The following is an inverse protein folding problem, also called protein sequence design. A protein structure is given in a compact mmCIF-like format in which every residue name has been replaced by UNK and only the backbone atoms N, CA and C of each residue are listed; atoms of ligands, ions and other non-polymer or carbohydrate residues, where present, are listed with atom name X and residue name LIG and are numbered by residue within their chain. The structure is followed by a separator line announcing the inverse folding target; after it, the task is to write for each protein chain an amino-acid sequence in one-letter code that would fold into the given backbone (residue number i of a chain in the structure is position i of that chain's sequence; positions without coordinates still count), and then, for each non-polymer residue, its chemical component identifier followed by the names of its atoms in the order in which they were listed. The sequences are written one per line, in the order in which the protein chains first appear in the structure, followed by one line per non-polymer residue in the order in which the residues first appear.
data_IF_309718058885
#
_entry.id   IF_309718058885
#
_cell.length_a   1.000
_cell.length_b   1.000
_cell.length_c   1.000
_cell.angle_alpha   90.00
_cell.angle_beta   90.00
_cell.angle_gamma   90.00
#
_symmetry.space_group_name_H-M   'P 1'
#
loop_
_entity.id
_entity.type
_entity.pdbx_description
1 polymer ?
#
# COMPACT_ATOMS: atom_id res chain seq x y z
N UNK A 1 -24.85 -15.16 16.00
CA UNK A 1 -25.40 -14.35 14.56
C UNK A 1 -23.56 -13.99 13.59
N UNK A 2 -23.63 -14.34 12.41
CA UNK A 2 -22.54 -14.55 11.91
C UNK A 2 -22.29 -12.68 10.96
N UNK A 3 -22.00 -12.15 11.10
CA UNK A 3 -21.89 -11.03 10.37
C UNK A 3 -21.12 -11.25 9.15
N UNK A 4 -22.57 -10.75 8.14
CA UNK A 4 -22.25 -10.77 6.43
C UNK A 4 -21.21 -9.53 6.31
N UNK A 5 -19.77 -10.42 5.95
CA UNK A 5 -19.12 -9.15 5.33
C UNK A 5 -19.41 -8.27 4.52
N UNK A 6 -19.26 -6.94 4.03
CA UNK A 6 -19.89 -6.58 2.98
C UNK A 6 -19.13 -6.52 1.75
N UNK A 7 -20.19 -6.94 0.50
CA UNK A 7 -19.34 -7.55 -1.16
C UNK A 7 -18.43 -6.79 -1.12
N UNK A 8 -17.78 -5.48 -1.42
CA UNK A 8 -16.78 -5.08 -1.23
C UNK A 8 -15.49 -5.69 -0.76
N UNK A 9 -15.15 -5.35 1.06
CA UNK A 9 -14.43 -6.55 1.33
C UNK A 9 -14.60 -8.06 1.18
N UNK A 10 -15.27 -8.80 0.48
CA UNK A 10 -15.60 -9.79 0.47
C UNK A 10 -14.59 -9.79 -0.83
N UNK A 11 -14.77 -8.80 -2.40
CA UNK A 11 -13.96 -8.83 -3.09
C UNK A 11 -12.31 -8.78 -3.13
N UNK A 12 -12.08 -7.97 -1.84
CA UNK A 12 -10.55 -7.29 -1.76
C UNK A 12 -10.26 -8.89 -0.81
N UNK A 13 -10.59 -9.34 -0.16
CA UNK A 13 -10.33 -10.69 0.48
C UNK A 13 -9.83 -11.46 -0.74
N UNK A 14 -11.17 -11.82 -1.65
CA UNK A 14 -11.04 -12.53 -3.04
C UNK A 14 -10.37 -12.06 -3.94
N UNK A 15 -9.87 -10.91 -4.15
CA UNK A 15 -8.51 -10.72 -4.75
C UNK A 15 -7.03 -10.67 -4.39
N UNK A 16 -7.22 -10.76 -3.01
CA UNK A 16 -6.08 -11.29 -1.80
C UNK A 16 -5.68 -12.61 -2.06
N UNK A 17 -6.79 -13.40 -2.42
CA UNK A 17 -6.68 -14.67 -2.41
C UNK A 17 -6.54 -15.00 -3.95
N UNK A 18 -7.02 -14.95 -4.56
CA UNK A 18 -6.69 -15.37 -6.32
C UNK A 18 -5.34 -15.19 -6.80
N UNK A 19 -5.02 -13.89 -6.31
CA UNK A 19 -3.32 -13.73 -6.44
C UNK A 19 -2.41 -15.23 -5.94
N UNK A 20 -3.02 -15.90 -4.94
CA UNK A 20 -2.53 -17.39 -4.78
C UNK A 20 -2.42 -18.63 -5.58
N UNK A 21 -3.24 -18.25 -6.94
CA UNK A 21 -2.95 -19.10 -7.69
C UNK A 21 -2.45 -19.75 -8.92
N UNK A 22 -1.14 -18.65 -9.08
CA UNK A 22 -0.26 -18.41 -10.20
C UNK A 22 0.91 -19.45 -9.47
N UNK A 23 1.01 -20.78 -10.05
CA UNK A 23 2.05 -21.45 -9.58
C UNK A 23 3.30 -21.87 -9.93
N UNK A 24 4.35 -21.35 -9.58
CA UNK A 24 5.10 -21.59 -10.96
C UNK A 24 5.24 -22.81 -11.90
N UNK A 25 5.25 -22.37 -13.16
CA UNK A 25 5.44 -23.62 -14.04
C UNK A 25 6.48 -23.91 -14.39
N UNK A 26 6.68 -25.35 -14.04
CA UNK A 26 8.13 -26.10 -14.39
C UNK A 26 8.96 -26.45 -13.36
N UNK A 27 8.53 -27.88 -13.26
CA UNK A 27 10.11 -28.82 -12.73
C UNK A 27 8.92 -30.73 -12.86
N UNK A 28 9.45 -31.22 -13.65
CA UNK A 28 8.84 -32.48 -14.13
C UNK A 28 9.98 -33.58 -12.87
N UNK A 29 9.02 -34.27 -12.42
CA UNK A 29 9.11 -36.00 -12.27
C UNK A 29 8.30 -36.54 -11.72
N UNK A 30 7.65 -37.90 -12.30
CA UNK A 30 6.82 -38.82 -12.03
C UNK A 30 7.55 -39.30 -10.60
N UNK A 31 6.85 -40.32 -9.75
CA UNK A 31 5.45 -40.63 -9.96
C UNK A 31 5.00 -41.51 -8.50
N UNK A 32 4.12 -41.58 -8.36
CA UNK A 32 3.55 -43.31 -7.99
C UNK A 32 2.38 -42.99 -6.57
N UNK A 33 1.45 -44.40 -7.37
CA UNK A 33 0.06 -44.22 -6.51
C UNK A 33 -0.23 -45.20 -5.62
N UNK A 34 -1.65 -45.20 -5.25
CA UNK A 34 -2.47 -45.91 -4.69
C UNK A 34 -2.38 -46.07 -3.24
N UNK A 35 -3.49 -46.01 -2.29
CA UNK A 35 -3.58 -46.06 -0.96
C UNK A 35 -5.06 -45.63 -0.27
N UNK A 36 -6.39 -45.91 -0.91
CA UNK A 36 -7.60 -45.51 -0.33
C UNK A 36 -8.03 -46.40 0.80
N UNK A 37 -8.10 -45.98 2.23
CA UNK A 37 -8.80 -46.44 3.35
C UNK A 37 -9.70 -45.42 3.88
N UNK A 38 -11.04 -45.58 3.60
CA UNK A 38 -12.50 -45.31 4.37
C UNK A 38 -11.95 -45.18 5.94
N UNK A 39 -12.43 -43.78 6.54
CA UNK A 39 -11.94 -43.50 8.06
C UNK A 39 -13.05 -42.28 8.20
N UNK A 40 -14.18 -42.73 8.63
CA UNK A 40 -14.99 -41.65 9.44
C UNK A 40 -14.78 -40.47 10.00
N UNK A 41 -15.85 -39.58 8.74
CA UNK A 41 -15.94 -37.90 9.42
C UNK A 41 -16.11 -37.92 11.01
N UNK A 42 -15.14 -37.74 11.56
CA UNK A 42 -15.49 -37.05 13.19
C UNK A 42 -14.71 -35.68 12.86
N UNK A 43 -15.95 -34.46 13.34
CA UNK A 43 -15.74 -33.59 13.43
C UNK A 43 -14.82 -32.58 12.91
N UNK A 44 -15.16 -31.87 12.18
CA UNK A 44 -14.88 -30.76 11.46
C UNK A 44 -15.28 -29.08 12.47
N UNK A 45 -14.23 -29.49 13.21
CA UNK A 45 -14.16 -28.49 14.24
C UNK A 45 -12.99 -27.67 14.39
N UNK A 46 -12.25 -26.88 13.43
CA UNK A 46 -11.32 -25.85 13.09
C UNK A 46 -11.31 -24.78 12.12
N UNK A 47 -11.99 -23.71 13.00
CA UNK A 47 -12.62 -22.82 12.36
C UNK A 47 -12.33 -21.42 13.50
N UNK A 48 -11.11 -21.38 13.68
CA UNK A 48 -11.08 -20.52 14.88
C UNK A 48 -9.78 -20.03 15.16
N UNK A 49 -10.06 -18.31 15.12
CA UNK A 49 -9.16 -17.43 15.77
C UNK A 49 -7.45 -16.96 15.17
N UNK A 50 -7.65 -16.83 13.43
CA UNK A 50 -6.84 -15.99 13.14
C UNK A 50 -6.90 -14.58 12.83
N UNK A 51 -7.90 -13.90 13.39
CA UNK A 51 -8.54 -12.31 12.91
C UNK A 51 -9.21 -12.30 13.90
N UNK A 52 -8.57 -11.25 15.09
CA UNK A 52 -9.34 -10.53 16.16
C UNK A 52 -10.20 -9.26 16.16
N UNK A 53 -11.25 -9.00 16.94
CA UNK A 53 -11.70 -7.50 16.85
C UNK A 53 -10.37 -6.67 18.04
N UNK A 54 -10.31 -5.13 17.23
CA UNK A 54 -9.22 -4.25 17.73
C UNK A 54 -10.14 -3.73 18.78
N UNK A 55 -9.72 -3.19 19.77
CA UNK A 55 -10.68 -2.49 20.60
C UNK A 55 -10.59 -1.04 20.56
N UNK A 56 -9.84 -0.72 19.55
CA UNK A 56 -9.68 1.10 19.55
C UNK A 56 -10.04 1.36 18.23
N UNK A 57 -12.00 1.65 18.17
CA UNK A 57 -12.56 1.81 16.50
C UNK A 57 -12.88 0.62 15.48
N UNK A 58 -12.85 -0.85 16.27
CA UNK A 58 -13.92 -1.65 15.92
C UNK A 58 -13.77 -2.89 15.21
N UNK A 59 -12.06 -2.32 14.15
CA UNK A 59 -11.53 -3.19 13.01
C UNK A 59 -11.45 -4.50 13.53
N UNK A 60 -10.89 -5.55 12.37
CA UNK A 60 -10.43 -6.75 12.26
C UNK A 60 -8.65 -6.71 12.49
N UNK A 61 -8.15 -7.37 13.14
CA UNK A 61 -6.47 -7.35 12.91
C UNK A 61 -6.32 -8.74 13.01
N UNK A 62 -5.16 -9.30 12.13
CA UNK A 62 -4.68 -10.85 12.28
C UNK A 62 -3.57 -10.90 13.54
N UNK A 63 -3.72 -12.15 14.21
CA UNK A 63 -3.09 -12.37 15.41
C UNK A 63 -1.39 -11.90 15.11
N UNK A 64 -1.26 -12.28 14.65
CA UNK A 64 0.32 -11.97 14.20
C UNK A 64 0.49 -10.39 13.58
N UNK A 65 -0.47 -9.51 13.59
CA UNK A 65 -0.22 -8.13 13.21
C UNK A 65 0.42 -7.51 15.03
N UNK A 66 1.69 -6.52 14.59
CA UNK A 66 1.93 -5.66 15.80
C UNK A 66 1.09 -4.30 15.60
N UNK A 67 0.38 -4.20 16.89
CA UNK A 67 -0.40 -3.10 16.53
C UNK A 67 -0.43 -2.14 17.94
N UNK A 68 0.52 -1.05 17.74
CA UNK A 68 0.75 0.10 19.08
C UNK A 68 -0.78 0.53 19.78
N UNK A 69 -1.01 0.67 20.73
CA UNK A 69 -2.23 0.33 21.88
C UNK A 69 -2.98 1.95 21.20
N UNK A 70 -2.25 2.62 20.94
CA UNK A 70 -2.55 3.98 20.59
C UNK A 70 -3.37 4.18 19.05
N UNK A 71 -3.03 3.17 18.03
CA UNK A 71 -3.29 3.20 16.91
C UNK A 71 -5.01 3.16 16.82
N UNK A 72 -5.81 3.83 15.99
CA UNK A 72 -7.14 3.31 16.15
C UNK A 72 -7.20 2.70 14.54
N UNK A 73 -7.92 1.78 14.67
CA UNK A 73 -8.74 1.05 13.62
C UNK A 73 -9.88 0.86 13.33
N UNK A 74 -10.37 1.74 12.45
CA UNK A 74 -11.87 1.86 11.91
C UNK A 74 -13.09 0.52 11.71
N UNK A 75 -14.53 0.69 11.77
CA UNK A 75 -15.09 -0.44 11.78
C UNK A 75 -15.07 -0.97 9.94
N UNK A 76 -15.31 -2.46 9.78
CA UNK A 76 -14.81 -2.50 8.71
C UNK A 76 -13.31 -2.46 7.90
N UNK A 77 -12.56 -1.67 8.54
CA UNK A 77 -10.93 -2.45 8.53
C UNK A 77 -10.26 -3.72 8.47
N UNK A 78 -9.55 -3.78 7.80
CA UNK A 78 -8.81 -5.53 8.07
C UNK A 78 -7.31 -5.26 7.86
N UNK A 79 -6.48 -5.69 8.60
CA UNK A 79 -5.06 -5.28 8.89
C UNK A 79 -4.66 -7.46 8.78
N UNK A 80 -3.71 -7.29 8.44
CA UNK A 80 -3.21 -8.84 7.78
C UNK A 80 -2.51 -9.09 8.41
N UNK A 81 -1.66 -10.57 8.23
CA UNK A 81 -0.52 -11.09 9.19
C UNK A 81 0.75 -10.51 8.89
N UNK A 82 1.26 -10.09 10.29
CA UNK A 82 2.69 -9.64 10.20
C UNK A 82 2.58 -8.03 9.67
N UNK A 83 1.69 -7.19 9.36
CA UNK A 83 1.38 -6.20 9.85
C UNK A 83 1.74 -5.26 10.77
N UNK A 84 2.62 -4.28 10.55
CA UNK A 84 3.39 -3.37 12.06
C UNK A 84 2.63 -1.82 11.69
N UNK A 85 1.89 -1.61 12.95
CA UNK A 85 1.15 -0.20 12.82
C UNK A 85 2.12 0.62 14.16
N UNK A 86 2.82 1.49 14.20
CA UNK A 86 3.07 2.62 15.08
C UNK A 86 2.25 3.23 15.79
N UNK A 87 2.11 3.95 16.45
CA UNK A 87 1.78 4.82 17.32
C UNK A 87 1.11 6.19 16.98
N UNK A 88 -0.35 5.94 17.35
CA UNK A 88 -1.28 6.87 16.66
C UNK A 88 -1.45 7.05 15.09
N UNK A 89 -1.51 6.02 14.32
CA UNK A 89 -1.50 5.50 13.35
C UNK A 89 -3.23 5.30 13.59
N UNK A 90 -4.29 5.94 12.09
CA UNK A 90 -5.47 5.64 11.79
C UNK A 90 -5.39 5.09 10.78
N UNK A 91 -6.06 3.89 10.56
CA UNK A 91 -6.99 3.18 9.69
C UNK A 91 -8.62 3.57 9.17
N UNK A 92 -8.78 4.23 8.32
CA UNK A 92 -10.33 4.93 8.10
C UNK A 92 -10.68 3.57 7.94
N UNK A 93 -11.88 3.26 7.65
CA UNK A 93 -13.31 2.65 7.99
C UNK A 93 -13.07 1.61 6.11
N UNK A 94 -13.36 0.62 6.39
CA UNK A 94 -13.14 -0.35 4.72
C UNK A 94 -11.65 -0.15 4.43
N UNK A 95 -10.56 -0.50 4.95
CA UNK A 95 -9.40 -0.12 3.76
C UNK A 95 -8.85 -1.34 4.82
N UNK A 96 -8.00 -2.05 3.70
CA UNK A 96 -7.56 -3.06 3.99
C UNK A 96 -5.82 -2.93 3.98
N UNK A 97 -4.93 -3.34 4.90
CA UNK A 97 -3.93 -3.02 5.23
C UNK A 97 -3.14 -4.91 4.59
N UNK A 98 -2.60 -4.96 4.20
CA UNK A 98 -2.16 -6.61 3.14
C UNK A 98 -0.57 -6.70 4.08
N UNK A 99 -0.20 -8.05 3.79
CA UNK A 99 0.39 -9.05 4.85
C UNK A 99 1.81 -8.15 4.64
N UNK A 100 2.75 -8.21 5.96
CA UNK A 100 4.15 -7.49 6.00
C UNK A 100 4.08 -6.33 5.66
N UNK A 101 3.30 -5.41 5.57
CA UNK A 101 2.93 -3.98 5.69
C UNK A 101 3.43 -2.80 6.91
N UNK A 102 4.61 -2.39 6.86
CA UNK A 102 4.68 -1.53 8.04
C UNK A 102 4.30 0.02 7.97
N UNK A 103 3.59 0.58 8.84
CA UNK A 103 3.36 1.79 8.95
C UNK A 103 3.77 2.44 10.03
N UNK A 104 4.25 3.46 9.87
CA UNK A 104 5.33 4.38 10.58
C UNK A 104 3.93 5.32 12.09
N UNK A 105 4.57 5.85 12.72
CA UNK A 105 3.48 6.60 13.55
C UNK A 105 2.68 7.96 12.69
N UNK A 106 1.92 8.18 13.27
CA UNK A 106 1.26 9.30 12.99
C UNK A 106 0.36 9.48 11.51
N UNK A 107 0.27 8.16 10.81
CA UNK A 107 0.02 7.81 9.45
C UNK A 107 -1.18 8.06 9.58
N UNK A 108 -2.01 8.33 8.55
CA UNK A 108 -3.43 8.29 8.39
C UNK A 108 -3.31 7.43 6.65
N UNK A 109 -4.45 6.09 6.99
CA UNK A 109 -5.06 5.92 6.13
C UNK A 109 -6.14 6.41 5.65
N UNK A 110 -6.55 6.61 4.68
CA UNK A 110 -8.08 7.24 4.08
C UNK A 110 -8.96 5.55 4.72
N UNK A 111 -10.69 6.23 4.16
CA UNK A 111 -11.87 4.92 4.36
C UNK A 111 -12.03 5.06 3.21
N UNK A 112 -12.85 3.69 2.92
CA UNK A 112 -13.56 3.19 1.70
C UNK A 112 -12.23 2.30 1.26
N UNK A 113 -12.66 1.84 -0.14
CA UNK A 113 -11.58 0.91 -0.99
C UNK A 113 -10.57 1.37 -1.07
N UNK A 114 -9.82 1.55 0.45
CA UNK A 114 -8.40 2.16 0.33
C UNK A 114 -7.51 0.58 0.65
N UNK A 115 -6.27 -0.18 -0.49
CA UNK A 115 -6.31 -0.91 -0.24
C UNK A 115 -4.46 -0.72 -0.09
N UNK A 116 -3.84 -1.11 0.82
CA UNK A 116 -2.17 -1.03 0.95
C UNK A 116 -1.92 -2.91 1.24
N UNK A 117 -1.14 -2.57 -0.74
CA UNK A 117 -0.78 -3.96 -1.11
C UNK A 117 0.58 -4.43 -0.55
N UNK A 118 0.88 -5.71 0.09
CA UNK A 118 1.82 -6.42 0.35
C UNK A 118 3.45 -6.33 0.07
N UNK A 119 3.97 -6.50 1.77
CA UNK A 119 5.47 -6.09 1.71
C UNK A 119 5.52 -4.44 1.53
N UNK A 120 4.49 -3.77 1.78
CA UNK A 120 4.84 -2.32 1.43
C UNK A 120 5.05 -1.36 2.45
N UNK A 121 6.09 -0.67 2.28
CA UNK A 121 6.53 0.35 4.02
C UNK A 121 6.25 1.74 3.75
N UNK A 122 5.63 2.49 4.73
CA UNK A 122 5.17 3.44 4.85
C UNK A 122 5.48 4.11 5.96
N UNK A 123 6.21 5.40 5.90
CA UNK A 123 7.02 5.92 7.03
C UNK A 123 6.07 6.98 7.82
N UNK A 124 6.78 7.29 8.74
CA UNK A 124 5.97 8.64 9.77
C UNK A 124 5.36 9.31 8.67
N UNK A 125 4.50 10.00 9.50
CA UNK A 125 3.55 10.89 9.10
C UNK A 125 3.19 11.42 7.49
N UNK A 126 2.23 10.03 7.12
CA UNK A 126 1.91 9.83 5.52
C UNK A 126 0.85 9.55 5.57
N UNK A 127 0.27 10.96 4.57
CA UNK A 127 -1.26 10.90 4.49
C UNK A 127 -1.77 10.70 2.94
N UNK A 128 -2.76 9.09 3.31
CA UNK A 128 -3.35 8.43 2.41
C UNK A 128 -4.72 8.71 2.24
N UNK A 129 -5.33 8.94 1.17
CA UNK A 129 -6.31 9.31 0.56
C UNK A 129 -7.45 8.50 0.71
N UNK A 130 -9.03 8.88 0.56
CA UNK A 130 -9.76 8.11 0.32
C UNK A 130 -9.72 7.29 -1.39
N UNK A 131 -9.99 5.83 -1.07
CA UNK A 131 -10.05 5.37 -2.66
C UNK A 131 -9.24 4.75 -3.30
N UNK A 132 -7.60 5.02 -2.33
CA UNK A 132 -6.38 4.81 -2.94
C UNK A 132 -6.04 3.79 -2.82
N UNK A 133 -5.43 3.15 -4.15
CA UNK A 133 -5.29 1.73 -4.11
C UNK A 133 -3.34 1.89 -4.52
N UNK A 134 -2.74 1.19 -3.53
CA UNK A 134 -0.96 1.14 -3.87
C UNK A 134 -0.68 -0.37 -3.83
N UNK A 135 -0.43 -0.61 -5.11
CA UNK A 135 0.72 -1.55 -5.00
C UNK A 135 1.60 -2.74 -3.86
N UNK A 136 2.01 -3.47 -4.00
CA UNK A 136 3.35 -4.44 -3.88
C UNK A 136 4.24 -3.75 -3.42
N UNK A 137 5.15 -4.02 -2.40
CA UNK A 137 6.62 -3.68 -2.05
C UNK A 137 6.99 -2.23 -2.40
N UNK A 138 5.78 -1.46 -1.86
CA UNK A 138 6.19 0.14 -2.17
C UNK A 138 6.98 0.66 -1.66
N UNK A 139 7.75 1.72 -1.65
CA UNK A 139 8.36 2.53 -0.18
C UNK A 139 7.87 3.91 -0.56
N UNK A 140 6.78 4.48 0.76
CA UNK A 140 6.64 5.82 1.10
C UNK A 140 7.16 6.54 2.16
N UNK A 141 8.35 7.61 1.61
CA UNK A 141 8.68 7.86 2.85
C UNK A 141 8.02 8.76 3.79
N UNK A 142 8.49 9.63 4.85
CA UNK A 142 7.73 10.62 5.27
C UNK A 142 7.25 11.82 5.10
N UNK A 143 6.20 11.93 5.39
CA UNK A 143 5.63 13.53 5.01
C UNK A 143 5.16 13.62 3.24
N UNK A 144 4.68 12.12 3.19
CA UNK A 144 4.07 11.84 1.50
C UNK A 144 2.52 11.97 2.07
N UNK A 145 1.87 12.83 0.90
CA UNK A 145 0.53 12.77 0.79
C UNK A 145 -0.02 12.60 0.00
N UNK A 146 -0.83 11.40 -0.29
CA UNK A 146 -1.45 11.04 -1.73
C UNK A 146 -3.07 11.72 -1.60
N UNK A 147 -2.92 11.82 -2.63
CA UNK A 147 -4.90 12.53 -2.43
C UNK A 147 -5.84 11.43 -2.94
N UNK A 148 -7.00 11.93 -3.02
CA UNK A 148 -8.04 10.52 -3.24
C UNK A 148 -8.19 9.97 -4.33
N UNK A 149 -8.44 8.88 -4.64
CA UNK A 149 -8.59 8.34 -6.10
C UNK A 149 -7.49 7.83 -6.94
N UNK A 150 -6.26 7.89 -6.24
CA UNK A 150 -5.21 7.84 -6.77
C UNK A 150 -4.48 6.13 -6.44
N UNK A 151 -3.85 6.29 -7.79
CA UNK A 151 -3.65 4.23 -8.10
C UNK A 151 -2.22 3.90 -8.10
N UNK A 152 -1.01 3.23 -7.55
CA UNK A 152 0.25 3.39 -7.18
C UNK A 152 0.57 1.61 -8.06
N UNK A 153 0.92 1.61 -8.58
CA UNK A 153 1.53 0.02 -9.31
C UNK A 153 2.29 -0.36 -8.14
N UNK A 154 2.98 -1.74 -8.65
CA UNK A 154 3.75 -2.38 -7.28
C UNK A 154 5.20 -1.69 -7.81
N UNK A 155 6.35 -1.93 -6.80
CA UNK A 155 7.37 -1.56 -6.61
C UNK A 155 7.84 -0.30 -6.90
N UNK A 156 6.61 1.07 -6.30
CA UNK A 156 6.80 2.72 -6.32
C UNK A 156 7.13 3.04 -5.27
N UNK A 157 8.62 4.03 -5.39
CA UNK A 157 9.25 4.53 -4.38
C UNK A 157 9.12 6.07 -4.52
N UNK A 158 8.36 6.33 -2.90
CA UNK A 158 8.04 8.25 -3.19
C UNK A 158 9.31 8.48 -2.11
N UNK A 159 9.46 9.41 -2.60
CA UNK A 159 10.92 10.23 -1.82
C UNK A 159 10.02 10.79 -1.17
N UNK A 160 10.51 11.85 0.45
CA UNK A 160 10.21 12.38 1.60
C UNK A 160 9.77 13.54 1.28
N UNK A 161 8.14 13.99 1.38
CA UNK A 161 7.75 15.31 0.91
C UNK A 161 7.01 15.19 -0.20
N UNK A 162 6.73 14.03 -1.07
CA UNK A 162 6.15 13.45 -1.88
C UNK A 162 4.50 13.99 -1.93
N UNK A 163 4.06 14.69 -3.12
CA UNK A 163 2.74 15.28 -2.84
C UNK A 163 1.78 14.40 -4.44
N UNK A 164 1.07 13.32 -4.20
CA UNK A 164 0.32 12.93 -5.42
C UNK A 164 -0.87 13.54 -5.70
N UNK A 165 -1.22 14.21 -6.58
CA UNK A 165 -2.58 14.95 -6.99
C UNK A 165 -3.73 13.34 -6.97
N UNK A 166 -5.45 13.96 -7.09
CA UNK A 166 -6.40 13.01 -7.08
C UNK A 166 -6.31 12.16 -8.41
N UNK A 167 -7.09 11.31 -8.43
CA UNK A 167 -6.75 10.68 -9.74
C UNK A 167 -6.35 10.44 -10.65
N UNK A 168 -4.80 10.62 -10.01
CA UNK A 168 -3.36 10.08 -10.45
C UNK A 168 -3.52 8.45 -11.18
N UNK A 169 -3.27 8.09 -12.03
CA UNK A 169 -2.34 6.77 -12.39
C UNK A 169 -0.68 6.94 -12.82
N UNK A 170 -0.37 6.03 -11.53
CA UNK A 170 1.23 5.77 -11.32
C UNK A 170 1.56 4.37 -11.40
N UNK A 171 2.72 4.08 -12.90
CA UNK A 171 3.04 2.59 -13.19
C UNK A 171 3.91 2.49 -12.22
N UNK A 172 4.18 0.63 -12.47
CA UNK A 172 5.28 -0.13 -10.93
C UNK A 172 6.46 0.68 -11.64
N UNK A 173 7.49 0.37 -10.77
CA UNK A 173 8.75 0.53 -10.48
C UNK A 173 8.94 2.20 -10.69
N UNK A 174 8.30 3.00 -10.53
CA UNK A 174 8.59 4.86 -10.46
C UNK A 174 8.90 4.94 -9.27
N UNK A 175 10.04 5.86 -9.37
CA UNK A 175 10.69 6.52 -7.84
C UNK A 175 10.61 8.17 -8.32
N UNK A 176 10.04 8.44 -7.49
CA UNK A 176 10.21 9.76 -6.97
C UNK A 176 10.95 10.46 -6.03
N UNK A 177 11.51 11.48 -6.54
CA UNK A 177 12.32 12.45 -5.50
C UNK A 177 12.25 13.02 -5.02
N UNK A 178 12.42 13.26 -3.91
CA UNK A 178 11.85 14.18 -2.63
C UNK A 178 11.32 15.41 -3.32
N UNK A 179 10.42 16.30 -2.28
CA UNK A 179 9.51 17.17 -2.84
C UNK A 179 8.84 17.34 -4.00
N UNK A 180 9.24 15.85 -4.89
CA UNK A 180 8.12 16.27 -6.21
C UNK A 180 6.77 16.14 -6.00
N UNK A 181 6.12 16.45 -7.08
CA UNK A 181 4.64 16.66 -7.22
C UNK A 181 4.12 16.29 -8.18
N UNK A 182 3.54 15.08 -8.48
CA UNK A 182 2.75 14.53 -9.55
C UNK A 182 1.00 14.92 -9.86
N UNK A 183 1.49 15.69 -10.96
CA UNK A 183 -0.06 16.41 -11.29
C UNK A 183 -0.87 15.95 -12.45
N UNK A 184 -0.18 14.74 -12.90
CA UNK A 184 -0.38 13.95 -13.80
C UNK A 184 0.26 12.39 -14.07
N UNK A 185 -0.75 12.09 -15.07
CA UNK A 185 -0.43 10.16 -15.29
C UNK A 185 1.01 9.87 -15.18
N UNK A 186 1.58 8.95 -14.96
CA UNK A 186 3.35 8.36 -14.85
C UNK A 186 2.65 7.04 -15.55
N UNK A 187 2.75 7.03 -17.07
CA UNK A 187 2.36 5.77 -18.00
C UNK A 187 3.94 4.97 -17.73
N UNK A 188 4.91 5.53 -17.49
CA UNK A 188 6.03 5.32 -17.99
C UNK A 188 7.36 4.60 -16.61
N UNK A 189 8.00 3.65 -16.79
CA UNK A 189 8.67 3.05 -15.16
C UNK A 189 9.96 4.24 -14.94
N UNK A 190 10.30 4.25 -14.21
CA UNK A 190 11.62 4.95 -14.15
C UNK A 190 11.71 6.00 -13.53
N UNK A 191 12.96 7.26 -13.15
CA UNK A 191 12.86 7.92 -12.03
C UNK A 191 12.73 9.26 -12.58
N UNK A 192 11.73 10.22 -11.41
CA UNK A 192 10.92 11.48 -11.89
C UNK A 192 11.07 12.19 -10.47
N UNK A 193 11.24 13.39 -10.95
CA UNK A 193 11.52 14.73 -10.02
C UNK A 193 10.36 15.48 -10.49
N UNK A 194 10.43 16.81 -9.66
CA UNK A 194 10.59 18.36 -9.12
C UNK A 194 8.43 18.30 -9.31
N UNK A 195 8.56 19.41 -9.63
CA UNK A 195 6.79 19.77 -9.67
C UNK A 195 6.28 20.99 -10.81
N UNK A 196 5.65 20.86 -11.82
CA UNK A 196 5.52 19.18 -12.13
C UNK A 196 6.48 17.83 -12.08
N UNK A 197 6.48 17.09 -11.35
CA UNK A 197 7.35 15.66 -11.70
C UNK A 197 7.24 15.38 -13.39
N UNK A 198 8.76 15.70 -13.51
CA UNK A 198 8.70 15.17 -14.95
C UNK A 198 10.19 13.79 -15.08
N UNK A 199 10.43 13.70 -16.10
CA UNK A 199 11.84 12.44 -16.17
C UNK A 199 13.23 13.06 -15.29
N UNK A 200 13.52 12.56 -14.73
CA UNK A 200 14.94 12.66 -13.46
C UNK A 200 15.66 13.98 -14.59
N UNK A 201 15.92 13.25 -15.61
CA UNK A 201 17.35 14.12 -16.35
C UNK A 201 16.65 15.37 -17.04
N UNK A 202 15.62 15.14 -17.39
CA UNK A 202 14.91 16.37 -18.08
C UNK A 202 14.68 17.54 -16.94
N UNK A 203 14.29 17.05 -15.78
CA UNK A 203 14.09 17.92 -14.23
C UNK A 203 15.47 18.57 -14.03
N UNK A 204 16.93 17.73 -13.90
CA UNK A 204 18.32 17.93 -13.48
C UNK A 204 18.53 19.42 -14.38
N UNK A 205 17.73 18.98 -15.47
CA UNK A 205 18.54 20.37 -16.89
C UNK A 205 17.59 21.01 -16.84
N UNK A 206 16.46 21.06 -16.50
CA UNK A 206 15.59 22.40 -16.10
C UNK A 206 16.14 23.14 -15.19
N UNK A 207 16.50 22.25 -13.80
CA UNK A 207 17.06 23.08 -12.35
C UNK A 207 18.40 23.82 -13.09
N UNK A 208 19.54 23.47 -13.70
CA UNK A 208 20.84 23.37 -14.15
C UNK A 208 20.53 24.87 -14.78
N UNK A 209 19.51 24.51 -16.24
CA UNK A 209 19.23 25.78 -16.65
C UNK A 209 18.89 27.02 -15.87
N UNK A 210 17.83 27.15 -14.84
CA UNK A 210 17.56 27.86 -14.15
C UNK A 210 18.78 28.53 -13.21
N UNK A 211 19.49 28.20 -12.87
CA UNK A 211 20.80 28.02 -11.69
C UNK A 211 21.23 29.09 -13.24
N UNK A 212 22.23 28.93 -13.94
CA UNK A 212 22.48 29.41 -15.13
C UNK A 212 22.13 31.02 -15.60
N UNK A 213 20.42 30.99 -16.08
CA UNK A 213 20.03 32.37 -16.40
C UNK A 213 19.97 33.18 -14.80
N UNK A 214 19.87 32.41 -13.74
CA UNK A 214 19.81 33.84 -12.56
C UNK A 214 20.72 34.24 -12.43
N UNK A 215 22.46 33.55 -12.86
CA UNK A 215 23.47 34.36 -12.49
C UNK A 215 23.77 35.11 -13.91
N UNK A 216 23.19 34.96 -15.01
CA UNK A 216 23.31 36.24 -16.13
C UNK A 216 22.69 37.54 -15.79
N UNK A 217 21.37 37.13 -15.04
CA UNK A 217 20.36 38.63 -14.88
C UNK A 217 21.30 39.18 -13.68
N UNK A 218 21.81 38.69 -12.86
CA UNK A 218 22.77 39.16 -11.64
C UNK A 218 23.86 40.01 -11.52
N UNK A 219 24.14 40.81 -13.14
CA UNK A 219 25.28 41.20 -13.74
C UNK A 219 24.89 42.95 -13.87
N UNK A 220 23.57 42.91 -13.76
CA UNK A 220 23.03 44.34 -14.00
C UNK A 220 22.32 44.91 -12.74
N UNK A 221 23.03 45.90 -11.79
CA UNK A 221 21.99 46.81 -10.88
C UNK A 221 23.39 47.70 -10.91
#
# INVERSE_FOLDING_TARGET
MAAILPRTVRRAAEAALSLRSVAPRGAGHRARSLGGVSGTCSNAGTGSVEFLPWHNGGGILHRTASVDPTAVVEAGAVVHSGAVLGKEVVVGSGAVVGPSVSVGQSTRIGWRETMIGDHTKIDNLVQIGHNVVIGKCCMICGQVGIAGSATLGDYVTLGGRVAIRDHVSIVSKVRLAANSSVTKDIQKPGDYGGFPAVPINEWRRQTANLRLFSKKDGVKR
#
